data_IF_790809081521
#
_entry.id   IF_790809081521
#
_cell.length_a   1.000
_cell.length_b   1.000
_cell.length_c   1.000
_cell.angle_alpha   90.00
_cell.angle_beta   90.00
_cell.angle_gamma   90.00
#
_symmetry.space_group_name_H-M   'P 1'
#
loop_
_entity.id
_entity.type
_entity.pdbx_description
1 polymer ?
#
# COMPACT_ATOMS: atom_id res chain seq x y z
N UNK A 1 -20.86 6.07 18.41
CA UNK A 1 -21.35 6.86 17.30
C UNK A 1 -20.33 7.34 16.60
N UNK A 2 -19.37 6.63 16.04
CA UNK A 2 -18.87 6.97 15.00
C UNK A 2 -18.66 6.69 13.70
N UNK A 3 -19.14 5.22 13.65
CA UNK A 3 -18.71 4.76 12.36
C UNK A 3 -19.61 5.21 10.96
N UNK A 4 -20.87 6.77 11.18
CA UNK A 4 -21.73 7.01 10.08
C UNK A 4 -21.02 7.73 9.52
N UNK A 5 -20.10 8.58 9.87
CA UNK A 5 -19.06 9.63 9.08
C UNK A 5 -18.29 9.13 7.95
N UNK A 6 -17.51 8.14 8.26
CA UNK A 6 -16.59 7.66 7.51
C UNK A 6 -17.21 7.19 5.97
N UNK A 7 -18.48 6.49 6.61
CA UNK A 7 -19.04 5.91 4.97
C UNK A 7 -20.05 6.63 3.71
N UNK A 8 -19.54 8.39 4.02
CA UNK A 8 -20.12 9.54 3.42
C UNK A 8 -19.08 9.79 2.31
N UNK A 9 -17.59 9.46 2.30
CA UNK A 9 -16.50 10.01 2.11
C UNK A 9 -16.67 9.25 0.52
N UNK A 10 -16.62 7.96 1.14
CA UNK A 10 -16.75 6.87 -0.05
C UNK A 10 -17.16 7.06 -1.11
N UNK A 11 -18.41 7.60 -1.38
CA UNK A 11 -19.48 7.64 -2.24
C UNK A 11 -19.43 8.90 -3.36
N UNK A 12 -17.85 9.88 -3.32
CA UNK A 12 -18.05 10.55 -3.97
C UNK A 12 -17.26 10.72 -5.32
N UNK A 13 -16.39 9.31 -5.81
CA UNK A 13 -15.56 9.89 -6.79
C UNK A 13 -15.87 8.62 -7.89
N UNK A 14 -17.01 8.49 -8.93
CA UNK A 14 -16.95 7.49 -10.04
C UNK A 14 -15.87 7.92 -10.95
N UNK A 15 -15.34 6.86 -11.55
CA UNK A 15 -14.52 7.07 -12.87
C UNK A 15 -13.73 5.70 -13.66
N UNK A 16 -14.48 4.52 -13.68
CA UNK A 16 -14.34 4.18 -14.83
C UNK A 16 -12.61 3.73 -15.91
N UNK A 17 -12.48 2.20 -15.88
CA UNK A 17 -11.91 1.86 -17.39
C UNK A 17 -11.10 0.81 -16.66
N UNK A 18 -11.58 -0.63 -17.10
CA UNK A 18 -10.49 -1.76 -18.43
C UNK A 18 -9.65 -2.83 -17.34
N UNK A 19 -10.30 -3.91 -17.79
CA UNK A 19 -9.90 -5.56 -17.15
C UNK A 19 -8.44 -5.67 -18.35
N UNK A 20 -7.42 -5.84 -17.99
CA UNK A 20 -6.42 -6.88 -18.55
C UNK A 20 -5.01 -7.54 -17.85
N UNK A 21 -5.64 -9.18 -18.07
CA UNK A 21 -4.88 -10.34 -16.96
C UNK A 21 -3.53 -10.30 -17.95
N UNK A 22 -2.28 -10.52 -17.35
CA UNK A 22 -0.85 -10.26 -17.34
C UNK A 22 -0.77 -11.76 -16.62
N UNK A 23 0.34 -12.62 -17.69
CA UNK A 23 0.84 -14.32 -17.12
C UNK A 23 1.96 -13.52 -16.45
N UNK A 24 2.82 -14.61 -15.72
CA UNK A 24 3.64 -14.99 -14.75
C UNK A 24 4.78 -14.44 -15.61
N UNK A 25 5.81 -13.70 -15.58
CA UNK A 25 7.26 -13.60 -15.97
C UNK A 25 7.93 -13.34 -14.63
N UNK A 26 8.93 -14.38 -14.71
CA UNK A 26 9.95 -14.57 -13.86
C UNK A 26 10.84 -13.41 -13.46
N UNK A 27 10.60 -12.87 -11.81
CA UNK A 27 10.81 -11.66 -11.88
C UNK A 27 12.21 -11.97 -11.16
N UNK A 28 13.24 -11.46 -12.02
CA UNK A 28 14.57 -10.79 -11.75
C UNK A 28 13.88 -9.50 -10.40
N UNK A 29 14.21 -9.61 -9.68
CA UNK A 29 13.96 -8.99 -7.98
C UNK A 29 13.99 -7.62 -8.66
N UNK A 30 12.87 -6.76 -8.87
CA UNK A 30 13.07 -5.53 -9.55
C UNK A 30 13.59 -5.14 -8.80
N UNK A 31 14.45 -3.72 -9.22
CA UNK A 31 15.37 -3.02 -9.28
C UNK A 31 14.69 -1.76 -7.95
N UNK A 32 13.60 -1.93 -7.74
CA UNK A 32 12.40 -1.69 -6.60
C UNK A 32 11.49 -2.19 -6.17
N UNK A 33 12.04 -3.16 -5.11
CA UNK A 33 10.73 -4.43 -4.80
C UNK A 33 9.45 -3.73 -4.21
N UNK A 34 10.25 -2.01 -3.64
CA UNK A 34 8.89 -1.39 -2.64
C UNK A 34 8.10 -0.98 -3.91
N UNK A 35 8.44 -0.29 -5.01
CA UNK A 35 7.45 -0.15 -6.04
C UNK A 35 6.77 -0.76 -6.99
N UNK A 36 6.93 -2.41 -7.05
CA UNK A 36 6.22 -3.28 -7.36
C UNK A 36 5.17 -3.44 -5.85
N UNK A 37 5.28 -3.75 -5.01
CA UNK A 37 4.59 -4.04 -3.93
C UNK A 37 3.82 -3.03 -3.37
N UNK A 38 3.73 -1.85 -4.01
CA UNK A 38 2.74 -0.45 -4.13
C UNK A 38 1.93 -0.53 -5.06
N UNK A 39 2.25 -1.05 -6.35
CA UNK A 39 1.14 -1.45 -7.23
C UNK A 39 0.64 -2.24 -6.77
N UNK A 40 1.07 -3.90 -6.21
CA UNK A 40 -0.04 -4.77 -5.57
C UNK A 40 -0.92 -4.48 -4.65
N UNK A 41 -0.68 -3.73 -4.33
CA UNK A 41 -1.22 -3.30 -2.70
C UNK A 41 -2.50 -2.46 -3.43
N UNK A 42 -2.15 -1.41 -4.29
CA UNK A 42 -3.32 -0.73 -5.20
C UNK A 42 -4.32 -1.88 -5.45
N UNK A 43 -3.78 -2.80 -6.90
CA UNK A 43 -4.48 -3.76 -7.20
C UNK A 43 -5.21 -4.40 -6.39
N UNK A 44 -4.39 -4.76 -5.19
CA UNK A 44 -5.59 -5.67 -3.95
C UNK A 44 -6.44 -4.86 -3.52
N UNK A 45 -6.66 -3.19 -3.07
CA UNK A 45 -7.42 -2.50 -2.58
C UNK A 45 -8.47 -2.14 -3.79
N UNK A 46 -7.97 -2.13 -5.13
CA UNK A 46 -9.26 -2.30 -6.20
C UNK A 46 -10.03 -3.26 -5.85
N UNK A 47 -9.40 -5.27 -6.34
CA UNK A 47 -10.33 -5.87 -6.32
C UNK A 47 -11.16 -5.95 -4.46
N UNK A 48 -10.39 -5.93 -3.56
CA UNK A 48 -11.33 -5.83 -2.41
C UNK A 48 -12.80 -4.74 -2.56
N UNK A 49 -12.45 -3.51 -3.05
CA UNK A 49 -13.42 -2.47 -3.32
C UNK A 49 -14.39 -2.97 -4.16
N UNK A 50 -14.64 -4.27 -4.82
CA UNK A 50 -15.12 -4.58 -6.45
C UNK A 50 -16.07 -5.31 -5.18
N UNK A 51 -15.69 -6.21 -4.26
CA UNK A 51 -16.39 -7.38 -3.55
C UNK A 51 -17.15 -7.15 -2.72
N UNK A 52 -18.19 -7.54 -2.61
CA UNK A 52 -19.29 -7.89 -1.37
C UNK A 52 -18.64 -7.86 0.07
N UNK A 53 -18.68 -6.73 0.81
CA UNK A 53 -18.46 -6.49 2.17
C UNK A 53 -18.36 -8.08 3.06
N UNK A 54 -19.59 -8.71 3.05
CA UNK A 54 -19.46 -9.63 3.73
C UNK A 54 -19.40 -10.96 2.98
N UNK A 55 -18.60 -11.16 2.22
CA UNK A 55 -17.85 -12.05 1.29
C UNK A 55 -16.54 -12.80 1.99
N UNK A 56 -16.07 -13.91 2.05
CA UNK A 56 -14.93 -14.67 2.50
C UNK A 56 -13.89 -13.92 1.70
N UNK A 57 -14.67 -13.74 0.36
CA UNK A 57 -13.15 -12.67 -0.62
C UNK A 57 -12.86 -11.86 -0.65
N UNK A 58 -13.59 -10.85 0.33
CA UNK A 58 -13.56 -9.42 0.97
C UNK A 58 -12.21 -10.01 2.22
N UNK A 59 -12.73 -10.30 2.76
CA UNK A 59 -11.87 -10.97 4.24
C UNK A 59 -10.07 -11.63 3.56
N UNK A 60 -10.55 -12.09 2.34
CA UNK A 60 -9.13 -12.63 2.07
C UNK A 60 -8.09 -11.72 1.47
N UNK A 61 -9.16 -10.99 1.07
CA UNK A 61 -8.28 -9.67 0.19
C UNK A 61 -7.58 -8.40 1.00
N UNK A 62 -8.41 -8.01 2.48
CA UNK A 62 -8.19 -7.60 3.21
C UNK A 62 -7.01 -7.93 3.89
N UNK A 63 -6.65 -9.41 4.40
CA UNK A 63 -5.80 -10.22 4.84
C UNK A 63 -4.66 -10.11 4.16
N UNK A 64 -4.50 -10.66 2.50
CA UNK A 64 -4.16 -10.14 1.47
C UNK A 64 -3.09 -8.58 1.75
N UNK A 65 -3.93 -7.75 1.67
CA UNK A 65 -3.71 -5.79 1.87
C UNK A 65 -2.56 -5.94 3.78
N UNK A 66 -3.18 -6.50 4.70
CA UNK A 66 -2.06 -6.20 5.85
C UNK A 66 -1.23 -7.12 5.63
N UNK A 67 -0.83 -8.39 4.97
CA UNK A 67 0.36 -9.16 4.76
C UNK A 67 1.34 -8.08 4.02
N UNK A 68 0.78 -7.87 2.65
CA UNK A 68 1.67 -6.86 2.20
C UNK A 68 2.28 -5.72 2.40
N UNK A 69 1.28 -4.63 3.65
CA UNK A 69 1.57 -3.42 4.10
C UNK A 69 2.95 -3.64 5.20
N UNK A 70 2.52 -5.35 6.21
CA UNK A 70 3.74 -5.60 7.09
C UNK A 70 4.70 -5.74 6.52
N UNK A 71 4.73 -6.50 5.25
CA UNK A 71 6.05 -7.02 4.41
C UNK A 71 6.67 -5.15 4.02
N UNK A 72 6.06 -4.60 3.69
CA UNK A 72 6.34 -3.56 3.13
C UNK A 72 7.47 -2.14 4.32
N UNK A 73 6.76 -2.95 5.68
CA UNK A 73 7.08 -1.60 6.60
C UNK A 73 8.31 -2.41 7.32
N UNK A 74 8.46 -4.14 6.91
CA UNK A 74 9.70 -4.90 7.92
C UNK A 74 10.82 -4.86 6.79
N UNK A 75 10.90 -4.61 5.42
CA UNK A 75 11.70 -4.64 4.84
C UNK A 75 12.48 -3.53 4.37
N UNK A 76 13.89 -3.29 5.22
CA UNK A 76 14.84 -2.39 4.88
C UNK A 76 14.94 -1.89 3.41
N UNK A 77 14.72 -0.65 3.24
CA UNK A 77 15.42 -0.02 1.86
C UNK A 77 16.82 -0.68 1.35
N UNK A 78 16.82 -1.15 0.29
CA UNK A 78 18.01 -1.37 -0.33
C UNK A 78 19.27 0.14 -1.15
N UNK A 79 17.97 1.27 -1.42
CA UNK A 79 18.68 1.49 -1.91
C UNK A 79 17.58 3.11 -2.23
N UNK A 80 18.29 4.59 -2.29
CA UNK A 80 17.56 5.39 -2.49
C UNK A 80 16.13 5.38 -3.18
N UNK A 81 15.62 4.85 -4.17
CA UNK A 81 14.70 4.48 -4.83
C UNK A 81 14.07 3.87 -4.07
N UNK A 82 13.95 2.81 -3.51
CA UNK A 82 13.40 2.03 -2.71
C UNK A 82 13.20 2.61 -1.35
N UNK A 83 13.84 3.97 -1.07
CA UNK A 83 13.22 4.44 0.18
C UNK A 83 12.24 5.41 -0.33
N UNK A 84 11.92 5.95 -1.28
CA UNK A 84 11.50 6.97 -2.04
C UNK A 84 10.12 6.12 -2.19
N UNK A 85 10.19 5.21 -2.76
CA UNK A 85 9.42 4.20 -2.74
C UNK A 85 8.24 4.00 -1.35
N UNK A 86 8.95 3.47 -0.13
CA UNK A 86 8.49 3.29 1.06
C UNK A 86 7.78 4.15 1.80
N UNK A 87 8.39 5.88 1.36
CA UNK A 87 7.85 6.52 1.48
C UNK A 87 6.31 7.15 1.06
N UNK A 88 5.85 6.54 0.05
CA UNK A 88 4.45 6.31 -0.06
C UNK A 88 3.52 5.59 0.41
N UNK A 89 3.83 4.88 1.04
CA UNK A 89 3.00 3.91 2.10
C UNK A 89 2.24 5.10 2.92
N UNK A 90 3.06 5.62 3.97
CA UNK A 90 2.20 6.45 4.79
C UNK A 90 0.85 7.40 4.07
N UNK A 91 1.57 8.03 2.88
CA UNK A 91 0.04 9.02 1.91
C UNK A 91 -0.41 7.85 1.41
N UNK A 92 -0.37 6.63 1.02
CA UNK A 92 -1.01 6.31 0.55
C UNK A 92 -2.58 5.49 1.42
N UNK A 93 -1.90 5.09 2.80
CA UNK A 93 -2.76 5.30 3.93
C UNK A 93 -3.65 6.09 4.56
N UNK A 94 -2.86 7.02 4.26
CA UNK A 94 -3.56 8.19 4.82
C UNK A 94 -5.26 8.56 3.62
N UNK A 95 -4.71 8.47 2.54
CA UNK A 95 -5.87 8.63 1.56
C UNK A 95 -7.00 7.82 1.51
N UNK A 96 -6.55 6.68 2.48
CA UNK A 96 -7.45 5.68 2.93
C UNK A 96 -8.22 5.79 3.62
N UNK A 97 -7.56 6.70 5.20
CA UNK A 97 -8.13 7.45 6.59
C UNK A 97 -7.93 6.47 6.94
N UNK A 98 -6.69 5.63 7.01
CA UNK A 98 -5.66 4.75 7.78
C UNK A 98 -4.66 5.67 8.39
N UNK A 99 -4.23 5.24 9.02
CA UNK A 99 -2.67 5.78 9.64
C UNK A 99 -1.54 4.81 10.44
N UNK A 100 -0.37 5.06 9.97
CA UNK A 100 0.75 4.31 10.75
C UNK A 100 0.53 4.64 12.24
N UNK A 101 1.00 3.29 12.95
CA UNK A 101 1.25 3.40 14.48
C UNK A 101 2.50 4.67 14.75
N UNK A 102 2.37 5.38 15.92
CA UNK A 102 3.78 6.23 16.20
C UNK A 102 5.07 5.03 15.94
N UNK A 103 5.21 3.74 16.18
CA UNK A 103 6.55 2.73 16.52
C UNK A 103 6.74 2.42 15.13
N UNK A 104 5.55 2.21 13.87
CA UNK A 104 5.97 2.29 12.39
C UNK A 104 6.30 3.33 12.02
N UNK A 105 5.90 4.69 12.32
CA UNK A 105 6.49 5.89 11.42
C UNK A 105 7.72 6.02 12.18
N UNK A 106 8.30 5.90 13.64
CA UNK A 106 9.71 5.79 13.90
C UNK A 106 10.30 5.06 12.97
N UNK A 107 9.93 3.30 12.98
CA UNK A 107 10.74 2.76 12.39
C UNK A 107 10.76 2.87 10.76
N UNK A 108 9.77 3.55 9.82
CA UNK A 108 10.46 3.83 8.94
C UNK A 108 11.23 5.16 8.34
N UNK A 109 11.05 5.92 9.41
CA UNK A 109 11.86 7.28 9.46
C UNK A 109 13.43 6.36 9.40
N UNK A 110 13.81 5.70 10.86
CA UNK A 110 15.15 5.39 10.89
C UNK A 110 15.62 4.71 9.46
N UNK A 111 14.74 3.52 9.36
CA UNK A 111 15.22 2.75 7.79
C UNK A 111 15.33 3.59 6.74
N UNK A 112 14.95 5.01 6.37
CA UNK A 112 14.68 5.63 5.46
C UNK A 112 15.85 6.55 5.44
N UNK A 113 16.01 7.25 6.45
CA UNK A 113 17.03 8.34 7.37
C UNK A 113 18.20 8.35 6.45
N UNK A 114 18.80 7.59 6.38
CA UNK A 114 20.55 7.58 5.63
C UNK A 114 20.49 7.86 3.97
N UNK A 115 18.95 7.60 3.82
CA UNK A 115 19.01 7.62 2.37
C UNK A 115 18.52 9.22 2.07
N UNK A 116 18.10 9.76 3.34
CA UNK A 116 17.54 11.42 2.87
C UNK A 116 18.51 12.37 2.84
N UNK A 117 19.89 11.99 3.71
CA UNK A 117 20.78 12.79 3.62
C UNK A 117 21.69 13.24 2.51
N UNK A 118 21.51 12.11 1.09
CA UNK A 118 22.07 12.61 -0.15
C UNK A 118 21.33 13.16 -1.04
N UNK A 119 20.51 13.85 -0.65
CA UNK A 119 19.70 15.36 -1.44
C UNK A 119 20.39 16.66 -0.35
N UNK A 120 21.59 16.94 -0.88
CA UNK A 120 22.30 18.23 -1.10
C UNK A 120 22.36 18.53 -2.02
#
# INVERSE_FOLDING_TARGET
MAHDHTRRTLLGGAGLIGVGIIAPLSAMPPANRHHSWLKERASLLAYANSLDSDSPAMDAACDGLARLEKRILETPAANAAEARAKLRLPVALDGEGMMLTGNDAAALLIDIAPFLSLEG
#
